data_IF_696725093183
#
_entry.id   IF_696725093183
#
_cell.length_a   1.000
_cell.length_b   1.000
_cell.length_c   1.000
_cell.angle_alpha   90.00
_cell.angle_beta   90.00
_cell.angle_gamma   90.00
#
_symmetry.space_group_name_H-M   'P 1'
#
loop_
_entity.id
_entity.type
_entity.pdbx_description
1 polymer ?
#
# COMPACT_ATOMS: atom_id res chain seq x y z
N UNK A 1 13.97 -10.68 -5.65
CA UNK A 1 13.83 -9.11 -6.23
C UNK A 1 13.96 -7.95 -5.48
N UNK A 2 14.66 -7.46 -5.56
CA UNK A 2 15.72 -6.21 -5.05
C UNK A 2 14.99 -5.12 -4.80
N UNK A 3 13.99 -4.81 -3.07
CA UNK A 3 13.30 -3.88 -2.82
C UNK A 3 13.86 -2.94 -1.75
N UNK A 4 15.20 -3.09 -1.86
CA UNK A 4 15.89 -2.43 -0.84
C UNK A 4 15.22 -2.17 0.58
N UNK A 5 14.40 -2.88 0.77
CA UNK A 5 13.74 -3.25 2.30
C UNK A 5 14.08 -4.51 3.15
N UNK A 6 14.16 -4.63 3.90
CA UNK A 6 14.38 -5.68 4.89
C UNK A 6 13.20 -6.33 4.99
N UNK A 7 13.67 -7.60 4.97
CA UNK A 7 12.58 -9.08 5.11
C UNK A 7 11.09 -8.47 5.90
N UNK A 8 11.31 -7.77 7.44
CA UNK A 8 10.31 -7.50 8.47
C UNK A 8 9.33 -6.25 7.94
N UNK A 9 10.36 -5.07 7.11
CA UNK A 9 9.43 -4.00 6.96
C UNK A 9 8.73 -4.55 5.45
N UNK A 10 8.64 -5.83 4.39
CA UNK A 10 8.38 -6.36 3.39
C UNK A 10 7.13 -6.74 4.21
N UNK A 11 7.25 -8.01 5.15
CA UNK A 11 6.51 -8.87 5.62
C UNK A 11 5.35 -7.48 6.14
N UNK A 12 5.58 -6.42 6.64
CA UNK A 12 4.50 -6.19 7.32
C UNK A 12 3.66 -4.71 6.32
N UNK A 13 4.31 -4.25 5.19
CA UNK A 13 3.50 -3.80 4.05
C UNK A 13 2.85 -4.75 3.41
N UNK A 14 3.37 -5.79 2.97
CA UNK A 14 2.24 -7.02 2.96
C UNK A 14 1.08 -7.57 3.77
N UNK A 15 1.20 -7.63 4.80
CA UNK A 15 0.10 -7.42 5.70
C UNK A 15 -0.60 -6.18 6.00
N UNK A 16 -0.12 -5.17 6.17
CA UNK A 16 -0.80 -4.50 5.91
C UNK A 16 -1.97 -4.31 4.88
N UNK A 17 -1.62 -4.52 3.36
CA UNK A 17 -2.25 -4.28 1.99
C UNK A 17 -3.10 -5.32 2.28
N UNK A 18 -3.00 -6.84 3.00
CA UNK A 18 -4.03 -8.19 2.99
C UNK A 18 -4.85 -8.02 4.14
N UNK A 19 -4.86 -6.46 4.73
CA UNK A 19 -5.97 -6.41 6.11
C UNK A 19 -6.96 -5.48 5.68
N UNK A 20 -7.10 -5.01 4.32
CA UNK A 20 -8.37 -4.98 3.42
C UNK A 20 -8.47 -5.93 2.50
N UNK A 21 -10.18 -6.06 2.40
CA UNK A 21 -11.04 -6.59 2.05
C UNK A 21 -11.18 -5.74 0.94
N UNK A 22 -10.31 -6.03 -0.18
CA UNK A 22 -10.39 -5.19 -1.69
C UNK A 22 -11.57 -5.59 -2.68
N UNK A 23 -11.31 -7.43 -2.88
CA UNK A 23 -12.72 -7.60 -3.49
C UNK A 23 -13.84 -7.06 -2.64
N UNK A 24 -14.31 -7.40 -1.88
CA UNK A 24 -15.53 -6.90 -1.25
C UNK A 24 -16.02 -5.39 -1.84
N UNK A 25 -14.68 -4.35 -0.85
CA UNK A 25 -14.59 -3.09 -1.29
C UNK A 25 -14.80 -2.89 -3.14
N UNK A 26 -14.65 -3.35 -3.83
CA UNK A 26 -14.54 -3.28 -5.37
C UNK A 26 -15.98 -3.80 -5.84
N UNK A 27 -16.28 -4.95 -5.37
CA UNK A 27 -17.46 -4.94 -5.83
C UNK A 27 -18.49 -4.31 -4.96
N UNK A 28 -18.60 -4.03 -4.33
CA UNK A 28 -19.44 -2.77 -3.64
C UNK A 28 -19.23 -1.21 -4.36
N UNK A 29 -18.11 -1.12 -4.38
CA UNK A 29 -17.88 0.65 -4.77
C UNK A 29 -18.49 0.71 -6.39
N UNK A 30 -17.77 -0.68 -7.04
CA UNK A 30 -18.10 -0.27 -8.81
C UNK A 30 -18.39 -2.07 -9.22
N UNK A 31 -19.63 -2.00 -9.07
CA UNK A 31 -20.43 -3.62 -9.42
C UNK A 31 -20.00 -3.22 -11.18
N UNK A 32 -19.38 -4.42 -11.95
CA UNK A 32 -19.08 -4.60 -13.16
C UNK A 32 -18.45 -3.21 -14.14
N UNK A 33 -18.01 -2.62 -13.00
CA UNK A 33 -16.66 -1.66 -13.78
C UNK A 33 -15.61 -1.56 -12.39
N UNK A 34 -14.87 -2.67 -12.41
CA UNK A 34 -13.85 -3.29 -11.65
C UNK A 34 -12.40 -2.34 -12.36
N UNK A 35 -12.15 -1.88 -13.42
CA UNK A 35 -11.61 -0.42 -13.99
C UNK A 35 -11.62 0.22 -13.38
N UNK A 36 -12.38 0.64 -12.75
CA UNK A 36 -12.83 2.62 -12.26
C UNK A 36 -11.64 2.57 -10.90
N UNK A 37 -11.89 0.49 -10.26
CA UNK A 37 -11.53 0.65 -8.66
C UNK A 37 -9.89 1.12 -8.80
N UNK A 38 -9.13 1.26 -9.73
CA UNK A 38 -8.13 1.63 -10.40
C UNK A 38 -7.73 3.41 -11.04
N UNK A 39 -8.61 4.09 -10.53
CA UNK A 39 -8.73 5.71 -10.81
C UNK A 39 -8.15 6.32 -9.30
N UNK A 40 -8.22 5.84 -8.52
CA UNK A 40 -7.34 6.36 -7.53
C UNK A 40 -6.18 6.44 -7.24
N UNK A 41 -5.65 5.10 -7.30
CA UNK A 41 -4.15 4.91 -8.29
C UNK A 41 -3.49 5.28 -9.31
N UNK A 42 -4.57 5.27 -10.52
CA UNK A 42 -4.05 6.16 -11.69
C UNK A 42 -4.00 7.82 -11.29
N UNK A 43 -4.76 8.24 -10.60
CA UNK A 43 -4.31 9.83 -10.56
C UNK A 43 -3.39 9.88 -9.66
N UNK A 44 -3.11 8.98 -8.80
CA UNK A 44 -1.78 9.14 -7.94
C UNK A 44 -0.92 9.46 -8.37
N UNK A 45 -0.43 8.06 -9.24
CA UNK A 45 0.71 8.36 -10.25
C UNK A 45 0.79 9.39 -11.01
N UNK A 46 -0.31 10.06 -11.56
CA UNK A 46 0.01 11.27 -12.64
C UNK A 46 0.00 12.38 -11.50
N UNK A 47 -0.72 12.79 -10.89
CA UNK A 47 -0.76 13.95 -10.02
C UNK A 47 0.10 13.58 -8.66
N UNK A 48 0.68 12.73 -8.40
CA UNK A 48 1.08 12.67 -6.53
C UNK A 48 0.08 12.95 -5.79
N UNK A 49 -1.76 13.09 -6.33
CA UNK A 49 -2.39 13.34 -5.07
C UNK A 49 -3.11 11.89 -4.78
N UNK A 50 -3.55 11.61 -3.39
CA UNK A 50 -4.61 11.02 -2.76
C UNK A 50 -6.01 11.36 -2.95
N UNK A 51 -6.61 10.65 -2.85
CA UNK A 51 -8.03 10.20 -3.17
C UNK A 51 -8.39 10.88 -1.99
N UNK A 52 -9.98 11.47 -2.07
CA UNK A 52 -10.08 12.51 -0.62
C UNK A 52 -10.80 11.33 0.10
N UNK A 53 -11.55 10.38 -0.48
CA UNK A 53 -12.15 9.57 0.68
C UNK A 53 -10.63 8.40 0.72
N UNK A 54 -10.60 8.55 2.27
CA UNK A 54 -9.48 7.54 2.73
C UNK A 54 -9.70 6.00 2.05
N UNK A 55 -10.84 5.43 2.11
CA UNK A 55 -11.17 4.01 1.85
C UNK A 55 -10.30 3.77 0.77
N UNK A 56 -10.75 4.73 -0.44
CA UNK A 56 -10.37 4.71 -1.66
C UNK A 56 -8.70 4.73 -1.75
N UNK A 57 -8.26 5.32 -0.82
CA UNK A 57 -6.33 5.26 -0.60
C UNK A 57 -6.32 3.71 -0.41
N UNK A 58 -6.76 2.89 0.24
CA UNK A 58 -6.60 2.24 1.32
C UNK A 58 -6.97 0.84 -0.42
N UNK A 59 -8.00 0.82 -0.17
CA UNK A 59 -8.25 0.29 -2.29
C UNK A 59 -7.27 0.25 -3.16
N UNK A 60 -6.54 1.90 -3.12
CA UNK A 60 -5.15 2.06 -4.43
C UNK A 60 -4.26 0.76 -3.67
N UNK A 61 -4.00 0.58 -2.26
CA UNK A 61 -2.85 0.89 -1.90
C UNK A 61 -2.86 -1.38 -1.79
N UNK A 62 -4.33 -1.59 -1.52
CA UNK A 62 -4.45 -3.26 -1.84
C UNK A 62 -4.04 -3.58 -3.41
N UNK A 63 -5.19 -2.62 -4.46
CA UNK A 63 -4.56 -3.14 -5.75
C UNK A 63 -3.29 -2.86 -6.15
N UNK A 64 -2.07 -2.24 -6.26
CA UNK A 64 -0.82 -2.17 -5.74
C UNK A 64 -0.37 -3.66 -5.76
N UNK A 65 -0.54 -3.96 -4.42
CA UNK A 65 -0.40 -5.35 -4.04
C UNK A 65 -0.78 -6.31 -4.61
N UNK A 66 -2.22 -6.61 -5.20
CA UNK A 66 -3.06 -7.52 -6.14
C UNK A 66 -2.19 -7.24 -7.58
N UNK A 67 -2.02 -6.61 -8.31
CA UNK A 67 -1.25 -6.18 -9.41
C UNK A 67 -0.01 -6.40 -9.43
N UNK A 68 0.74 -7.05 -7.99
CA UNK A 68 2.02 -7.67 -7.96
C UNK A 68 1.54 -9.17 -8.06
N UNK A 69 0.82 -9.89 -8.78
CA UNK A 69 1.02 -10.86 -9.11
C UNK A 69 0.74 -12.28 -7.87
N UNK A 70 -0.90 -12.02 -6.78
CA UNK A 70 -1.36 -12.78 -6.46
C UNK A 70 -0.73 -13.66 -5.35
N UNK A 71 0.83 -13.71 -5.02
CA UNK A 71 1.86 -14.75 -4.23
C UNK A 71 2.15 -13.52 -3.09
N UNK A 72 2.44 -12.35 -3.08
CA UNK A 72 2.63 -11.26 -2.12
C UNK A 72 3.84 -11.11 -2.32
N UNK A 73 4.66 -10.37 -3.69
CA UNK A 73 5.45 -10.35 -4.13
C UNK A 73 5.41 -8.65 -3.69
N UNK A 74 6.69 -8.02 -3.32
CA UNK A 74 6.56 -5.98 -3.80
C UNK A 74 7.33 -5.81 -4.97
N UNK A 75 7.03 -4.15 -5.42
CA UNK A 75 7.26 -3.95 -6.52
C UNK A 75 8.70 -3.45 -6.75
N UNK A 76 9.82 -3.72 -7.29
CA UNK A 76 10.85 -3.90 -7.26
C UNK A 76 11.35 -2.58 -7.47
N UNK A 77 12.52 -2.17 -6.64
CA UNK A 77 13.01 -0.73 -6.37
C UNK A 77 13.07 0.15 -7.23
N UNK A 78 12.67 1.42 -6.88
CA UNK A 78 13.20 2.58 -8.15
C UNK A 78 11.73 2.59 -9.10
N UNK A 79 10.61 1.88 -8.84
CA UNK A 79 9.69 1.40 -10.20
C UNK A 79 8.87 2.75 -9.71
N UNK A 80 8.08 3.48 -10.50
CA UNK A 80 7.01 4.24 -10.38
C UNK A 80 5.92 3.70 -9.07
N UNK A 81 5.52 2.56 -9.53
CA UNK A 81 4.79 1.73 -8.66
C UNK A 81 5.21 1.57 -7.23
N UNK A 82 6.95 1.06 -7.08
CA UNK A 82 7.36 1.26 -5.42
C UNK A 82 7.33 2.49 -4.81
N UNK A 83 7.39 3.49 -5.71
CA UNK A 83 7.18 4.87 -4.92
C UNK A 83 5.86 5.06 -4.32
N UNK A 84 4.83 4.69 -5.04
CA UNK A 84 3.10 4.70 -4.81
C UNK A 84 3.38 3.81 -3.79
N UNK A 85 3.34 2.37 -3.58
CA UNK A 85 3.48 1.60 -2.55
C UNK A 85 3.95 2.14 -1.31
N UNK A 86 5.22 2.73 -1.22
CA UNK A 86 6.01 3.46 -0.05
C UNK A 86 4.81 4.41 0.45
N UNK A 87 4.20 5.21 -0.46
CA UNK A 87 4.00 6.50 0.06
C UNK A 87 2.41 6.32 0.31
N UNK A 88 2.00 5.41 -0.27
CA UNK A 88 0.51 4.86 0.30
C UNK A 88 0.72 4.12 1.98
N UNK A 89 1.78 3.28 2.14
CA UNK A 89 2.01 2.89 3.51
C UNK A 89 2.04 4.16 4.43
N UNK A 90 2.80 4.58 4.05
CA UNK A 90 3.45 6.02 4.69
C UNK A 90 1.87 7.16 5.20
N UNK A 91 1.00 7.09 4.18
CA UNK A 91 -0.04 7.74 4.76
C UNK A 91 -1.13 6.87 5.39
N UNK A 92 -1.38 5.68 5.18
CA UNK A 92 -2.30 5.10 5.93
C UNK A 92 -2.09 3.94 7.00
N UNK A 93 -0.66 3.68 7.41
CA UNK A 93 0.22 2.71 8.32
C UNK A 93 -0.41 3.37 9.74
N UNK A 94 -1.15 4.49 9.98
CA UNK A 94 -1.55 4.78 11.52
C UNK A 94 -2.84 4.75 11.54
N UNK A 95 -3.69 4.41 10.10
CA UNK A 95 -4.70 4.63 10.19
C UNK A 95 -5.57 3.23 10.27
N UNK A 96 -7.17 2.65 11.05
CA UNK A 96 -7.45 1.52 11.34
C UNK A 96 -8.24 1.63 9.39
N UNK A 97 -8.39 0.42 9.23
CA UNK A 97 -9.05 -0.29 7.65
C UNK A 97 -10.41 -0.51 8.69
N UNK A 98 -11.33 0.66 7.27
CA UNK A 98 -12.53 0.49 7.80
C UNK A 98 -13.16 -0.75 8.41
N UNK A 99 -14.06 -1.34 9.01
CA UNK A 99 -14.78 -2.28 9.31
C UNK A 99 -15.43 -3.02 8.43
N UNK A 100 -16.48 -2.28 7.75
CA UNK A 100 -16.95 -3.17 6.34
C UNK A 100 -15.96 -4.09 5.54
N UNK A 101 -14.71 -3.33 5.65
CA UNK A 101 -13.70 -4.04 3.89
C UNK A 101 -12.58 -4.28 4.79
N UNK A 102 -12.80 -4.71 6.40
CA UNK A 102 -11.53 -5.57 7.05
C UNK A 102 -11.70 -6.63 6.23
N UNK A 103 -10.53 -7.40 5.82
CA UNK A 103 -10.32 -8.99 5.63
C UNK A 103 -10.59 -9.55 6.83
N UNK A 104 -11.25 -11.09 6.62
CA UNK A 104 -12.13 -11.73 7.70
C UNK A 104 -10.96 -12.03 8.70
N UNK A 105 -10.06 -12.74 7.71
CA UNK A 105 -8.61 -13.34 8.39
C UNK A 105 -7.81 -12.54 8.85
N UNK A 106 -7.48 -11.70 7.82
CA UNK A 106 -6.00 -11.27 8.14
C UNK A 106 -5.54 -9.84 8.54
N UNK A 107 -6.89 -9.35 8.89
CA UNK A 107 -7.59 -8.11 9.83
C UNK A 107 -6.58 -8.15 11.20
N UNK A 108 -6.95 -9.36 11.84
CA UNK A 108 -6.94 -9.50 13.08
C UNK A 108 -4.79 -9.89 13.56
N UNK A 109 -4.39 -10.31 12.07
CA UNK A 109 -2.83 -10.57 12.24
C UNK A 109 -2.11 -8.83 12.36
N UNK A 110 -2.73 -8.01 11.12
CA UNK A 110 -2.57 -6.60 11.11
C UNK A 110 -2.96 -5.94 12.56
N UNK A 111 -3.83 -6.20 13.03
CA UNK A 111 -4.72 -5.52 14.33
C UNK A 111 -3.75 -5.61 15.34
N UNK A 112 -3.07 -6.69 15.43
CA UNK A 112 -1.86 -7.07 16.84
C UNK A 112 -0.62 -6.73 16.66
N UNK A 113 -0.01 -6.23 15.07
CA UNK A 113 1.18 -5.46 15.30
C UNK A 113 1.18 -4.42 16.17
N UNK A 114 2.56 -4.11 16.73
CA UNK A 114 2.58 -3.49 17.66
C UNK A 114 2.67 -2.19 16.55
N UNK A 115 2.34 -0.73 17.55
CA UNK A 115 2.90 0.31 16.49
C UNK A 115 4.19 0.53 17.08
N UNK A 116 5.01 0.30 17.64
CA UNK A 116 6.49 0.09 17.61
C UNK A 116 7.16 -0.94 16.57
N UNK A 117 6.13 -1.81 15.75
CA UNK A 117 6.79 -2.30 14.64
C UNK A 117 6.20 -1.87 13.24
N UNK A 118 5.10 -1.39 13.10
CA UNK A 118 4.28 -0.23 11.97
C UNK A 118 5.55 1.05 11.89
N UNK A 119 6.11 1.67 12.88
CA UNK A 119 6.53 2.69 13.08
C UNK A 119 7.97 2.53 12.54
N UNK A 120 8.78 1.41 13.10
CA UNK A 120 9.82 0.94 11.98
C UNK A 120 10.33 0.78 10.55
N UNK A 121 8.53 0.19 10.55
CA UNK A 121 8.82 -0.14 8.79
C UNK A 121 8.58 1.20 8.10
N UNK A 122 7.79 2.23 8.85
CA UNK A 122 7.63 3.80 8.14
C UNK A 122 9.11 4.47 8.11
N UNK A 123 10.07 4.14 9.29
CA UNK A 123 10.80 5.15 9.25
C UNK A 123 12.05 4.58 8.20
N UNK A 124 11.49 2.75 8.64
CA UNK A 124 12.86 2.40 6.96
C UNK A 124 12.89 3.21 5.69
N UNK A 125 11.81 2.80 5.07
CA UNK A 125 10.90 4.02 3.82
C UNK A 125 11.55 4.91 4.00
N UNK A 126 11.17 5.96 4.84
CA UNK A 126 11.63 7.16 5.03
C UNK A 126 13.10 7.73 4.84
N UNK A 127 14.01 6.64 5.52
CA UNK A 127 15.45 6.50 5.25
C UNK A 127 15.96 6.36 3.82
N UNK A 128 14.70 5.10 3.33
CA UNK A 128 15.28 5.05 1.86
C UNK A 128 14.95 5.87 0.76
N UNK A 129 13.94 7.12 1.24
CA UNK A 129 13.40 8.32 0.15
C UNK A 129 14.05 9.09 0.26
N UNK A 130 14.94 9.26 1.19
CA UNK A 130 15.87 10.33 2.05
C UNK A 130 17.18 10.02 1.50
N UNK A 131 17.72 9.27 0.93
CA UNK A 131 18.68 9.08 0.02
C UNK A 131 18.81 9.80 -1.23
N UNK A 132 20.58 10.76 -0.91
CA UNK A 132 20.02 11.98 -2.48
C UNK A 132 20.69 10.94 -3.64
N UNK A 133 21.00 10.02 -3.87
CA UNK A 133 21.37 9.32 -5.01
C UNK A 133 20.04 8.83 -5.56
N UNK A 134 18.71 8.67 -4.86
CA UNK A 134 17.51 8.01 -4.69
C UNK A 134 16.52 9.39 -5.44
N UNK A 135 16.82 10.74 -5.16
CA UNK A 135 16.34 11.82 -5.52
C UNK A 135 16.81 11.83 -7.16
N UNK A 136 18.24 11.91 -7.10
CA UNK A 136 18.70 12.96 -8.15
C UNK A 136 18.76 11.99 -9.44
N UNK A 137 18.25 10.82 -9.15
CA UNK A 137 18.66 9.73 -10.73
C UNK A 137 16.94 9.52 -11.00
N UNK A 138 15.99 10.27 -10.55
CA UNK A 138 14.38 9.98 -10.83
C UNK A 138 13.64 11.45 -10.54
N UNK A 139 14.06 12.80 -10.76
CA UNK A 139 13.74 13.61 -11.16
C UNK A 139 14.58 14.32 -12.45
#
# INVERSE_FOLDING_TARGET
MDTLLTEPTEQIILAFAHALDGYAYAAHRWPGQEREARQPLTAFLKDGRFAPDVVDNFAANFLLHRDFYSHGHLPSANTPNWYAMAFFYLHLYHLSVPEPWRHPQLYSGWAKLTTEARESAAAEIRELLRQPDFLAKHY
#
